data_IF_090525786818
#
_entry.id   IF_090525786818
#
_cell.length_a   1.000
_cell.length_b   1.000
_cell.length_c   1.000
_cell.angle_alpha   90.00
_cell.angle_beta   90.00
_cell.angle_gamma   90.00
#
_symmetry.space_group_name_H-M   'P 1'
#
loop_
_entity.id
_entity.type
_entity.pdbx_description
1 polymer ?
#
# COMPACT_ATOMS: atom_id res chain seq x y z
N UNK A 1 -31.18 14.58 20.49
CA UNK A 1 -31.28 15.75 19.44
C UNK A 1 -29.74 16.20 18.59
N UNK A 2 -29.65 15.15 17.40
CA UNK A 2 -30.80 15.47 16.29
C UNK A 2 -30.28 16.17 15.29
N UNK A 3 -29.34 15.87 14.06
CA UNK A 3 -29.41 17.34 13.09
C UNK A 3 -28.91 15.84 12.11
N UNK A 4 -29.46 16.31 11.25
CA UNK A 4 -29.49 15.20 9.89
C UNK A 4 -28.10 15.54 8.60
N UNK A 5 -27.39 14.42 8.04
CA UNK A 5 -26.56 14.77 6.72
C UNK A 5 -27.75 14.53 5.67
N UNK A 6 -27.83 15.57 5.22
CA UNK A 6 -28.23 15.42 3.30
C UNK A 6 -27.34 14.89 2.97
N UNK A 7 -28.17 13.38 2.10
CA UNK A 7 -27.11 13.00 0.85
C UNK A 7 -27.93 14.04 -0.64
N UNK A 8 -26.79 14.64 -1.62
CA UNK A 8 -27.35 14.95 -2.28
C UNK A 8 -26.27 14.67 -3.65
N UNK A 9 -26.46 13.38 -4.08
CA UNK A 9 -26.11 13.26 -5.29
C UNK A 9 -26.21 13.75 -6.50
N UNK A 10 -24.93 13.70 -7.27
CA UNK A 10 -25.12 14.64 -8.84
C UNK A 10 -24.65 16.05 -9.08
N UNK A 11 -23.93 16.34 -9.51
CA UNK A 11 -23.80 16.87 -11.24
C UNK A 11 -23.27 16.62 -11.99
N UNK A 12 -23.28 15.91 -13.05
CA UNK A 12 -22.97 15.50 -14.37
C UNK A 12 -22.10 16.28 -14.78
N UNK A 13 -21.15 15.84 -15.99
CA UNK A 13 -20.87 16.25 -17.41
C UNK A 13 -20.54 17.52 -17.46
N UNK A 14 -19.24 17.88 -17.52
CA UNK A 14 -18.83 18.98 -18.33
C UNK A 14 -17.25 17.97 -18.84
N UNK A 15 -17.49 17.10 -20.25
CA UNK A 15 -16.24 16.41 -20.99
C UNK A 15 -16.21 18.00 -22.05
N UNK A 16 -14.90 18.05 -22.00
CA UNK A 16 -13.88 18.40 -22.97
C UNK A 16 -12.56 18.52 -22.68
N UNK A 17 -11.70 17.63 -23.37
CA UNK A 17 -10.30 18.02 -23.90
C UNK A 17 -9.43 19.48 -22.79
N UNK A 18 -8.31 19.16 -21.98
CA UNK A 18 -7.48 19.86 -22.30
C UNK A 18 -6.41 19.18 -21.36
N UNK A 19 -5.40 18.35 -22.34
CA UNK A 19 -3.79 17.81 -21.42
C UNK A 19 -3.10 19.29 -21.14
N UNK A 20 -3.53 19.76 -19.81
CA UNK A 20 -2.93 20.70 -18.58
C UNK A 20 -3.19 21.50 -17.61
N UNK A 21 -2.79 20.30 -16.45
CA UNK A 21 -3.13 20.53 -15.01
C UNK A 21 -2.67 19.69 -14.25
N UNK A 22 -1.31 19.30 -14.36
CA UNK A 22 -0.36 18.58 -12.95
C UNK A 22 -0.36 20.30 -11.88
N UNK A 23 -0.64 20.43 -11.30
CA UNK A 23 0.00 20.87 -9.81
C UNK A 23 -0.74 22.19 -9.30
N UNK A 24 -0.99 21.38 -7.87
CA UNK A 24 -1.44 22.81 -6.74
C UNK A 24 -2.60 21.99 -5.69
N UNK A 25 -1.66 20.57 -4.69
CA UNK A 25 -2.47 20.26 -3.72
C UNK A 25 -1.27 20.41 -2.86
N UNK A 26 -0.92 21.38 -2.73
CA UNK A 26 0.01 21.84 -1.14
C UNK A 26 -0.06 23.05 -0.50
N UNK A 27 -1.35 22.96 0.29
CA UNK A 27 -1.60 24.44 1.13
C UNK A 27 -2.52 23.68 1.98
N UNK A 28 -1.88 23.03 3.10
CA UNK A 28 -2.76 23.11 4.40
C UNK A 28 -1.46 22.22 5.73
N UNK A 29 -0.13 23.30 5.51
CA UNK A 29 0.59 23.16 6.57
C UNK A 29 0.76 24.52 7.01
N UNK A 30 -0.06 24.76 7.76
CA UNK A 30 0.40 26.52 8.02
C UNK A 30 -0.30 27.07 9.37
N UNK A 31 -1.22 26.05 10.58
CA UNK A 31 -1.76 26.89 11.50
C UNK A 31 -1.47 26.25 12.96
N UNK A 32 -0.20 25.33 13.47
CA UNK A 32 -0.42 25.47 14.93
C UNK A 32 1.04 25.60 15.16
N UNK A 33 1.79 26.09 15.39
CA UNK A 33 3.28 26.61 15.68
C UNK A 33 2.95 27.52 16.71
N UNK A 34 2.20 28.10 17.78
CA UNK A 34 2.37 29.20 18.73
C UNK A 34 1.76 28.30 19.83
N UNK A 35 2.95 28.35 20.76
CA UNK A 35 2.59 28.60 21.96
C UNK A 35 3.42 27.19 23.03
N UNK A 36 4.60 27.57 23.71
CA UNK A 36 4.87 27.15 25.21
C UNK A 36 5.81 26.35 24.50
N UNK A 37 7.14 26.32 24.89
CA UNK A 37 8.23 26.43 25.85
C UNK A 37 9.50 27.02 25.97
N UNK A 38 9.42 27.87 27.48
CA UNK A 38 10.49 28.39 27.37
C UNK A 38 11.87 27.48 28.40
N UNK A 39 12.80 28.53 28.19
CA UNK A 39 13.95 28.47 29.19
C UNK A 39 14.77 27.06 29.24
N UNK A 40 16.36 27.05 29.55
CA UNK A 40 17.05 27.84 29.06
C UNK A 40 18.51 26.98 28.46
N UNK A 41 19.64 27.49 28.44
CA UNK A 41 21.04 26.89 27.78
C UNK A 41 21.53 26.06 29.00
N UNK A 42 22.26 25.37 28.31
CA UNK A 42 23.23 24.27 29.13
C UNK A 42 24.30 23.41 28.13
N UNK A 43 25.94 24.31 28.17
CA UNK A 43 26.98 23.57 27.31
C UNK A 43 27.06 22.51 27.68
N UNK A 44 27.90 21.72 26.97
CA UNK A 44 29.24 20.50 27.14
C UNK A 44 29.17 19.74 26.23
N UNK A 45 30.36 19.77 25.24
CA UNK A 45 30.64 18.81 24.39
C UNK A 45 31.36 17.01 24.80
N UNK A 46 31.02 16.42 23.65
CA UNK A 46 32.05 14.80 23.81
C UNK A 46 31.71 14.94 22.19
N UNK A 47 32.77 14.17 22.07
CA UNK A 47 33.38 14.03 20.81
C UNK A 47 32.62 11.94 20.06
N UNK A 48 31.47 11.40 19.91
CA UNK A 48 31.59 10.50 19.31
C UNK A 48 31.81 9.67 18.27
N UNK A 49 33.22 9.05 18.58
CA UNK A 49 33.69 8.32 17.16
C UNK A 49 32.66 7.85 16.52
N UNK A 50 32.37 7.66 15.08
CA UNK A 50 31.60 6.52 14.52
C UNK A 50 32.02 5.57 14.55
N UNK A 51 30.76 4.51 15.34
CA UNK A 51 30.53 2.92 15.26
C UNK A 51 30.63 2.86 14.04
N UNK A 52 31.08 1.87 13.48
CA UNK A 52 31.50 1.46 12.13
C UNK A 52 29.53 0.48 12.08
N UNK A 53 28.66 0.69 11.24
CA UNK A 53 27.68 0.39 11.30
C UNK A 53 27.70 -1.31 10.61
N UNK A 54 27.53 -1.89 11.34
CA UNK A 54 27.36 -3.17 10.84
C UNK A 54 25.94 -3.46 10.01
N UNK A 55 25.65 -4.21 8.88
CA UNK A 55 24.72 -4.68 8.38
C UNK A 55 23.60 -4.52 8.76
N UNK A 56 22.96 -3.44 9.29
CA UNK A 56 21.37 -3.98 10.15
C UNK A 56 20.53 -5.20 9.53
N UNK A 57 20.64 -5.82 10.36
CA UNK A 57 19.61 -7.54 10.15
C UNK A 57 18.29 -6.85 10.03
N UNK A 58 17.85 -5.76 9.16
CA UNK A 58 16.54 -5.20 8.50
C UNK A 58 15.48 -6.40 8.91
N UNK A 59 14.62 -6.06 10.18
CA UNK A 59 13.53 -7.10 10.39
C UNK A 59 12.65 -7.72 9.41
N UNK A 60 12.36 -8.90 9.21
CA UNK A 60 11.05 -9.40 7.60
C UNK A 60 9.93 -8.60 7.90
N UNK A 61 9.49 -8.03 6.72
CA UNK A 61 8.00 -7.73 6.69
C UNK A 61 7.07 -8.43 7.36
N UNK A 62 6.42 -8.79 7.99
CA UNK A 62 5.53 -9.35 8.26
C UNK A 62 4.23 -9.63 8.03
N UNK A 63 3.54 -10.62 6.99
CA UNK A 63 2.69 -10.55 6.11
C UNK A 63 1.72 -11.58 7.01
N UNK A 64 0.37 -10.93 6.96
CA UNK A 64 -0.81 -11.98 7.99
C UNK A 64 -1.76 -11.74 7.28
N UNK A 65 -2.30 -13.62 6.26
CA UNK A 65 -3.52 -13.28 5.71
C UNK A 65 -4.75 -14.19 6.68
N UNK A 66 -5.91 -13.61 6.74
CA UNK A 66 -7.14 -14.18 7.35
C UNK A 66 -7.91 -14.75 6.17
N UNK A 67 -7.50 -16.58 5.98
CA UNK A 67 -8.41 -17.00 5.05
C UNK A 67 -9.69 -16.68 5.18
N UNK A 68 -10.63 -16.57 5.60
CA UNK A 68 -12.33 -16.44 6.44
C UNK A 68 -12.83 -15.17 5.13
N UNK A 69 -11.76 -13.95 4.82
CA UNK A 69 -11.83 -12.66 4.27
C UNK A 69 -11.44 -12.00 3.67
N UNK A 70 -10.23 -12.73 3.79
CA UNK A 70 -8.79 -12.31 2.66
C UNK A 70 -8.32 -10.99 3.41
N UNK A 71 -8.96 -10.84 4.45
CA UNK A 71 -8.03 -9.63 5.14
C UNK A 71 -6.48 -9.71 4.98
N UNK A 72 -5.57 -8.70 4.58
CA UNK A 72 -4.20 -8.56 4.89
C UNK A 72 -3.63 -7.58 5.95
N UNK A 73 -2.75 -8.02 6.84
CA UNK A 73 -2.40 -7.29 7.43
C UNK A 73 -0.41 -7.07 6.75
N UNK A 74 -0.18 -5.99 7.14
CA UNK A 74 1.45 -5.95 6.77
C UNK A 74 2.05 -5.16 8.21
N UNK A 75 3.01 -6.06 9.00
CA UNK A 75 3.42 -5.40 10.32
C UNK A 75 2.56 -5.19 11.38
N UNK A 76 1.19 -5.55 11.18
CA UNK A 76 -0.09 -5.56 11.76
C UNK A 76 -0.66 -4.40 11.34
N UNK A 77 -0.24 -3.76 10.52
CA UNK A 77 -1.21 -2.67 10.23
C UNK A 77 -1.79 -3.13 8.96
N UNK A 78 -3.46 -2.90 8.69
CA UNK A 78 -4.09 -2.99 8.03
C UNK A 78 -3.44 -2.88 6.32
N UNK A 79 -3.97 -3.14 5.44
CA UNK A 79 -3.86 -3.64 4.09
C UNK A 79 -4.86 -3.34 3.25
N UNK A 80 -5.36 -4.32 3.15
CA UNK A 80 -6.92 -4.89 2.61
C UNK A 80 -7.73 -6.26 2.63
N UNK A 81 -8.71 -5.99 2.08
CA UNK A 81 -9.98 -7.02 2.36
C UNK A 81 -10.07 -7.92 0.79
N UNK A 82 -10.72 -8.98 1.07
CA UNK A 82 -11.48 -9.46 -0.19
C UNK A 82 -10.43 -9.77 -1.63
N UNK A 83 -11.38 -9.56 -2.68
CA UNK A 83 -10.14 -10.46 -4.22
C UNK A 83 -9.11 -9.39 -4.19
N UNK A 84 -8.55 -7.88 -3.63
CA UNK A 84 -7.43 -7.45 -3.76
C UNK A 84 -6.46 -8.01 -2.54
N UNK A 85 -7.68 -8.78 -1.46
CA UNK A 85 -6.52 -9.56 -1.03
C UNK A 85 -5.73 -10.76 -1.41
N UNK A 86 -6.35 -11.20 -1.46
CA UNK A 86 -6.67 -13.14 -2.77
C UNK A 86 -5.47 -12.54 -3.47
N UNK A 87 -5.65 -11.55 -4.21
CA UNK A 87 -4.69 -11.00 -5.41
C UNK A 87 -3.71 -11.10 -4.70
N UNK A 88 -3.16 -9.95 -3.78
CA UNK A 88 -2.11 -9.65 -3.18
C UNK A 88 -0.87 -11.18 -2.71
N UNK A 89 -2.09 -12.14 -1.90
CA UNK A 89 -1.44 -13.65 -1.27
C UNK A 89 -1.05 -14.37 -2.51
N UNK A 90 -1.67 -14.46 -3.62
CA UNK A 90 -0.97 -15.36 -4.67
C UNK A 90 0.27 -14.77 -5.04
N UNK A 91 0.23 -13.06 -5.25
CA UNK A 91 1.00 -12.47 -5.69
C UNK A 91 2.70 -12.95 -4.82
N UNK A 92 2.22 -12.64 -3.39
CA UNK A 92 3.31 -12.89 -2.35
C UNK A 92 3.59 -14.68 -2.49
N UNK A 93 3.02 -15.21 -2.16
CA UNK A 93 3.37 -16.43 -2.15
C UNK A 93 3.83 -17.00 -3.55
N UNK A 94 3.48 -16.62 -4.69
CA UNK A 94 4.57 -17.15 -5.72
C UNK A 94 5.96 -16.22 -5.72
N UNK A 95 5.79 -15.31 -5.32
CA UNK A 95 7.01 -14.28 -4.74
C UNK A 95 8.23 -15.62 -4.02
N UNK A 96 7.77 -15.89 -2.87
CA UNK A 96 8.14 -16.85 -1.77
C UNK A 96 8.57 -18.09 -2.71
N UNK A 97 7.87 -18.74 -3.82
CA UNK A 97 8.22 -19.87 -3.70
C UNK A 97 8.74 -20.11 -5.15
N UNK A 98 8.60 -19.58 -5.59
CA UNK A 98 9.23 -19.61 -6.75
C UNK A 98 10.43 -18.31 -7.47
N UNK A 99 10.23 -17.13 -6.40
CA UNK A 99 11.45 -16.03 -6.67
C UNK A 99 10.65 -14.77 -7.63
N UNK A 100 9.38 -15.13 -8.10
CA UNK A 100 8.69 -14.64 -9.07
C UNK A 100 8.65 -13.31 -8.75
N UNK A 101 8.77 -12.52 -9.66
CA UNK A 101 8.19 -10.56 -9.61
C UNK A 101 7.28 -9.93 -10.43
N UNK A 102 7.35 -10.46 -11.64
CA UNK A 102 6.40 -10.24 -12.77
C UNK A 102 5.39 -10.92 -12.30
N UNK A 103 4.05 -10.43 -13.08
CA UNK A 103 2.74 -10.87 -12.89
C UNK A 103 1.79 -10.47 -14.49
N UNK A 104 1.24 -11.15 -14.76
CA UNK A 104 0.21 -10.48 -15.83
C UNK A 104 -1.30 -10.45 -15.63
N UNK A 105 -2.14 -9.23 -15.95
CA UNK A 105 -3.31 -9.31 -15.76
C UNK A 105 -3.93 -11.14 -16.36
N UNK A 106 -3.73 -11.33 -17.32
CA UNK A 106 -4.55 -11.93 -18.17
C UNK A 106 -4.49 -13.52 -17.19
N UNK A 107 -2.88 -14.01 -16.58
CA UNK A 107 -2.93 -15.16 -15.80
C UNK A 107 -3.51 -14.76 -14.56
N UNK A 108 -3.68 -14.10 -13.58
CA UNK A 108 -3.83 -13.47 -12.37
C UNK A 108 -5.45 -13.66 -12.66
N UNK A 109 -6.09 -13.11 -14.03
CA UNK A 109 -7.51 -13.45 -14.01
C UNK A 109 -7.82 -14.69 -14.50
N UNK A 110 -7.42 -16.03 -14.92
CA UNK A 110 -7.11 -17.02 -15.45
C UNK A 110 -7.29 -17.97 -14.13
N UNK A 111 -6.27 -17.66 -13.20
CA UNK A 111 -6.22 -18.37 -12.13
C UNK A 111 -6.95 -17.90 -10.80
N UNK A 112 -7.72 -17.05 -11.14
CA UNK A 112 -9.04 -16.14 -9.72
C UNK A 112 -10.26 -16.46 -11.10
N UNK A 113 -10.43 -17.07 -11.90
CA UNK A 113 -11.60 -17.50 -12.44
C UNK A 113 -11.73 -18.82 -11.90
N UNK A 114 -10.65 -19.36 -11.69
CA UNK A 114 -10.90 -21.07 -10.88
C UNK A 114 -11.30 -20.86 -9.76
N UNK A 115 -10.81 -19.78 -8.89
CA UNK A 115 -11.12 -19.68 -7.41
C UNK A 115 -12.37 -18.65 -7.18
N UNK A 116 -12.68 -18.02 -7.71
CA UNK A 116 -13.90 -16.77 -7.74
C UNK A 116 -14.54 -16.18 -9.05
N UNK A 117 -14.93 -17.14 -9.31
CA UNK A 117 -15.07 -16.76 -10.66
C UNK A 117 -16.26 -15.59 -11.28
N UNK A 118 -17.20 -15.15 -10.55
CA UNK A 118 -17.70 -14.34 -9.91
C UNK A 118 -17.29 -12.44 -9.65
N UNK A 119 -15.74 -13.01 -9.72
CA UNK A 119 -14.94 -11.73 -8.79
C UNK A 119 -13.86 -11.31 -10.13
N UNK A 120 -13.62 -12.06 -10.82
CA UNK A 120 -12.53 -12.19 -12.45
C UNK A 120 -12.42 -10.83 -12.88
N UNK A 121 -13.85 -10.74 -13.40
CA UNK A 121 -14.02 -9.44 -13.91
C UNK A 121 -13.66 -8.06 -14.04
N UNK A 122 -13.50 -7.65 -12.72
CA UNK A 122 -13.62 -6.84 -11.72
C UNK A 122 -11.44 -6.31 -11.57
N UNK A 123 -10.88 -7.29 -11.95
CA UNK A 123 -9.60 -7.58 -11.95
C UNK A 123 -8.66 -5.93 -11.52
N UNK A 124 -8.98 -4.92 -13.15
CA UNK A 124 -7.79 -4.08 -12.87
C UNK A 124 -7.87 -2.77 -11.23
N UNK A 125 -9.53 -2.99 -11.30
CA UNK A 125 -10.51 -2.20 -10.47
C UNK A 125 -9.28 -2.16 -9.15
N UNK A 126 -9.88 -4.04 -9.17
CA UNK A 126 -8.93 -4.13 -7.61
C UNK A 126 -7.46 -3.95 -7.47
N UNK A 127 -6.62 -4.20 -8.47
CA UNK A 127 -5.05 -4.14 -8.99
C UNK A 127 -4.90 -2.33 -8.87
N UNK A 128 -5.78 -1.58 -8.86
CA UNK A 128 -6.14 -0.14 -8.37
C UNK A 128 -5.80 0.15 -7.21
N UNK A 129 -6.80 -0.52 -6.58
CA UNK A 129 -6.96 -0.19 -5.17
C UNK A 129 -5.83 -1.05 -4.18
N UNK A 130 -5.08 -2.02 -4.89
CA UNK A 130 -4.29 -2.67 -4.15
C UNK A 130 -2.88 -1.96 -4.33
N UNK A 131 -2.43 -1.19 -5.39
CA UNK A 131 -1.18 -0.38 -5.86
C UNK A 131 -1.26 0.84 -4.42
N UNK A 132 -2.62 1.76 -4.75
CA UNK A 132 -2.58 2.52 -4.01
C UNK A 132 -2.70 2.31 -2.80
N UNK A 133 -2.95 0.92 -1.75
CA UNK A 133 -2.59 1.18 -0.61
C UNK A 133 -1.19 0.17 -0.23
N UNK A 134 -0.55 -0.89 -1.09
CA UNK A 134 0.62 -0.61 -1.23
C UNK A 134 1.49 0.42 -1.37
N UNK A 135 1.27 1.58 -1.63
CA UNK A 135 2.17 3.05 -2.06
C UNK A 135 2.18 3.39 -0.54
N UNK A 136 1.35 3.20 0.40
CA UNK A 136 1.53 4.03 2.25
C UNK A 136 2.78 3.10 2.42
N UNK A 137 3.56 2.11 2.00
CA UNK A 137 4.16 1.08 2.59
C UNK A 137 5.78 1.40 1.54
N UNK A 138 6.98 1.77 2.69
CA UNK A 138 8.08 2.09 2.06
C UNK A 138 8.79 0.54 0.74
N UNK A 139 8.63 -0.33 1.64
CA UNK A 139 9.66 -1.68 1.69
C UNK A 139 8.83 -2.85 0.54
N UNK A 140 7.53 -2.42 0.41
CA UNK A 140 6.72 -3.40 -0.25
C UNK A 140 5.49 -2.96 -1.54
N UNK A 141 5.79 -3.15 -2.35
CA UNK A 141 5.01 -2.37 -3.53
C UNK A 141 4.67 -2.94 -4.92
N UNK A 142 4.15 -2.28 -5.17
CA UNK A 142 3.47 -2.72 -6.77
C UNK A 142 3.34 -2.38 -7.68
N UNK A 143 4.54 -2.39 -9.32
CA UNK A 143 4.54 -1.10 -10.02
C UNK A 143 3.45 -1.62 -10.74
N UNK A 144 3.22 -0.54 -12.01
CA UNK A 144 2.83 -0.48 -13.14
C UNK A 144 4.21 -0.68 -13.85
N UNK A 145 4.09 -1.95 -14.53
CA UNK A 145 5.30 -1.94 -15.56
C UNK A 145 5.31 -1.94 -17.44
N UNK A 146 4.00 -2.25 -17.63
CA UNK A 146 3.46 -2.00 -18.87
C UNK A 146 1.68 -2.48 -18.89
N UNK A 147 1.32 -2.20 -20.23
CA UNK A 147 -0.78 -2.74 -19.78
C UNK A 147 -0.93 -3.86 -19.97
N UNK A 148 -1.37 -4.12 -18.39
CA UNK A 148 -1.64 -5.40 -18.14
C UNK A 148 -0.29 -6.25 -17.57
N UNK A 149 -0.08 -5.97 -17.49
CA UNK A 149 1.55 -6.16 -16.24
C UNK A 149 1.84 -5.10 -15.21
N UNK A 150 1.84 -6.06 -13.51
CA UNK A 150 2.78 -5.45 -12.96
C UNK A 150 3.84 -6.52 -12.23
N UNK A 151 4.83 -5.64 -11.34
CA UNK A 151 5.82 -6.42 -10.81
C UNK A 151 5.69 -5.87 -9.14
N UNK A 152 5.75 -6.77 -8.24
CA UNK A 152 6.09 -7.00 -7.30
C UNK A 152 7.38 -6.89 -6.63
N UNK A 153 7.96 -5.16 -5.87
CA UNK A 153 8.62 -4.76 -5.55
C UNK A 153 9.04 -5.21 -4.03
N UNK A 154 9.65 -5.64 -3.55
CA UNK A 154 10.25 -6.43 -2.22
C UNK A 154 11.70 -5.82 -1.52
N UNK A 155 11.88 -4.79 -0.91
CA UNK A 155 12.88 -4.38 -0.04
C UNK A 155 13.70 -4.81 1.30
N UNK A 156 12.59 -5.63 1.47
CA UNK A 156 13.18 -6.31 2.59
C UNK A 156 13.03 -7.78 2.80
N UNK A 157 13.41 -8.53 2.69
CA UNK A 157 12.88 -10.20 3.75
C UNK A 157 11.59 -10.32 4.29
N UNK A 158 10.72 -11.12 3.71
CA UNK A 158 8.86 -11.05 3.82
C UNK A 158 8.63 -12.51 4.63
N UNK A 159 7.91 -12.43 5.48
CA UNK A 159 7.45 -13.97 6.03
C UNK A 159 5.98 -14.19 6.36
N UNK A 160 5.54 -15.02 5.38
CA UNK A 160 4.41 -15.17 5.42
C UNK A 160 3.58 -15.81 6.60
N UNK A 161 2.16 -15.85 7.11
CA UNK A 161 1.41 -15.71 7.94
C UNK A 161 0.51 -15.91 7.83
N UNK A 162 -0.52 -17.84 8.02
CA UNK A 162 -2.09 -17.81 7.62
C UNK A 162 -2.15 -18.07 9.24
N UNK A 163 -3.33 -16.49 9.76
CA UNK A 163 -3.81 -16.55 10.72
C UNK A 163 -5.25 -17.76 10.87
N UNK A 164 -5.51 -18.66 11.85
CA UNK A 164 -6.53 -19.91 12.01
C UNK A 164 -7.53 -19.01 12.79
#
# INVERSE_FOLDING_TARGET
>A
MGVIFLDSELQDLTGLDDETSRSAFITHIEAAMELAIGVPHGELAAPLTPLSEAPSSRQPIKIRRFPRNDVIFVNGEYLIKGLAGVIFWKVIQDYHRLGRTEFSNLELRLELSQTHPEKAENLESRLVMLIRRLADFKDLRIERIARGKIRLVVNRPTELIEAG
#
